data_IF_796292136821
#
_entry.id   IF_796292136821
#
_cell.length_a   1.000
_cell.length_b   1.000
_cell.length_c   1.000
_cell.angle_alpha   90.00
_cell.angle_beta   90.00
_cell.angle_gamma   90.00
#
_symmetry.space_group_name_H-M   'P 1'
#
loop_
_entity.id
_entity.type
_entity.pdbx_description
1 polymer ?
2 polymer ?
3 polymer ?
4 non-polymer ?
5 non-polymer ?
6 water ?
#
loop_
_entity_poly.entity_id
_entity_poly.type
_entity_poly.pdbx_seq_one_letter_code
_entity_poly.pdbx_strand_id
1 'polydeoxyribonucleotide' '(DT)(DG)(DG)(DG)(DG)(DT)(DC)(DC)(DT)' ?
2 'polydeoxyribonucleotide' '(DA)(DG)(DG)(DA)(DC)(DC)(DOC)' ?
#
# COMPACT_ATOMS: atom_id res chain seq x y z
N UNK C 1 -8.11 0.22 -27.33
CA UNK C 1 -7.53 -0.32 -26.03
C UNK C 1 -6.28 0.52 -25.66
N UNK C 2 -6.43 1.85 -25.66
CA UNK C 2 -5.29 2.68 -25.31
C UNK C 2 -5.43 3.59 -24.03
N UNK C 3 -6.08 4.77 -24.10
CA UNK C 3 -6.19 5.66 -22.92
C UNK C 3 -7.11 5.24 -21.70
N UNK C 4 -6.54 5.25 -20.55
CA UNK C 4 -7.25 4.79 -19.47
C UNK C 4 -7.60 5.85 -18.44
N UNK C 5 -8.58 5.49 -17.63
CA UNK C 5 -9.02 6.21 -16.47
C UNK C 5 -8.91 5.27 -15.25
N UNK C 6 -7.90 5.57 -14.41
CA UNK C 6 -7.59 4.76 -13.25
C UNK C 6 -7.78 5.60 -12.03
N UNK C 7 -8.30 4.98 -10.98
CA UNK C 7 -8.32 5.64 -9.68
C UNK C 7 -7.42 4.94 -8.61
N UNK C 8 -6.78 5.72 -7.78
CA UNK C 8 -6.03 5.17 -6.68
C UNK C 8 -6.74 5.62 -5.34
N UNK C 9 -7.11 4.63 -4.50
CA UNK C 9 -7.84 5.02 -3.31
C UNK C 9 -6.94 4.85 -2.07
N UNK C 10 -6.76 5.82 -1.26
CA UNK C 10 -5.71 5.69 -0.19
C UNK C 10 -6.30 6.23 1.07
N UNK C 11 -6.56 5.36 1.97
CA UNK C 11 -7.29 5.76 3.26
C UNK C 11 -6.49 6.58 4.20
N UNK C 12 -7.19 7.45 4.92
CA UNK C 12 -6.56 8.25 6.00
C UNK C 12 -6.07 7.46 7.27
N UNK C 13 -4.84 7.76 7.73
CA UNK C 13 -4.23 7.25 8.89
C UNK C 13 -4.90 5.99 9.30
N UNK C 14 -4.86 5.00 8.41
CA UNK C 14 -5.65 3.74 8.42
C UNK C 14 -5.72 3.03 9.80
N UNK C 15 -4.60 2.66 10.38
CA UNK C 15 -4.69 1.95 11.65
C UNK C 15 -5.37 2.84 12.68
N UNK C 16 -5.01 4.10 12.66
CA UNK C 16 -5.54 4.97 13.75
C UNK C 16 -7.04 5.17 13.53
N UNK C 17 -7.51 5.31 12.22
CA UNK C 17 -8.94 5.29 11.92
C UNK C 17 -9.56 4.09 12.51
N UNK C 18 -8.94 2.94 12.40
CA UNK C 18 -9.73 1.77 12.81
C UNK C 18 -9.84 1.80 14.40
N UNK C 19 -8.75 2.12 15.06
CA UNK C 19 -8.73 2.28 16.47
C UNK C 19 -9.69 3.34 16.98
N UNK C 20 -9.79 4.52 16.32
CA UNK C 20 -10.78 5.54 16.63
C UNK C 20 -12.25 5.08 16.37
N UNK C 21 -12.47 4.16 15.44
CA UNK C 21 -13.81 3.68 15.34
C UNK C 21 -14.13 2.69 16.50
N UNK C 22 -13.16 1.95 16.98
CA UNK C 22 -13.38 0.91 17.97
C UNK C 22 -13.58 1.53 19.35
N UNK C 23 -12.84 2.58 19.65
CA UNK C 23 -12.91 3.34 20.84
C UNK C 23 -13.12 4.85 20.50
N UNK C 24 -14.37 5.21 20.33
CA UNK C 24 -14.72 6.60 19.99
C UNK C 24 -14.08 7.68 20.91
N UNK C 25 -13.93 7.35 22.21
CA UNK C 25 -13.24 8.23 23.16
C UNK C 25 -11.83 8.61 22.69
N UNK C 26 -11.34 7.97 21.66
CA UNK C 26 -10.06 8.41 21.15
C UNK C 26 -10.20 9.51 20.09
N UNK C 27 -11.40 9.79 19.63
CA UNK C 27 -11.58 10.88 18.68
C UNK C 27 -11.09 12.21 19.24
N UNK C 28 -10.87 13.18 18.36
CA UNK C 28 -10.44 14.52 18.73
C UNK C 28 -9.19 14.58 19.67
N UNK C 29 -8.72 13.44 20.09
CA UNK C 29 -7.44 13.35 20.82
C UNK C 29 -6.29 12.91 19.93
N UNK C 30 -5.12 13.46 20.10
CA UNK C 30 -4.07 13.07 19.21
C UNK C 30 -3.76 11.63 19.53
N UNK C 31 -3.81 10.76 18.56
CA UNK C 31 -3.62 9.33 18.70
C UNK C 31 -2.44 8.75 17.89
N UNK C 32 -1.68 7.89 18.50
CA UNK C 32 -0.63 7.19 17.79
C UNK C 32 -0.85 5.67 18.00
N UNK C 33 -0.57 4.84 16.95
CA UNK C 33 -0.67 3.46 17.01
C UNK C 33 0.75 2.91 17.11
N UNK C 34 1.04 2.14 18.16
CA UNK C 34 2.38 1.71 18.47
C UNK C 34 2.54 0.21 18.11
N UNK C 35 3.77 -0.14 17.76
CA UNK C 35 4.13 -1.49 17.51
C UNK C 35 5.53 -1.52 18.05
N UNK C 36 5.76 -2.21 19.15
CA UNK C 36 7.10 -2.13 19.76
C UNK C 36 7.50 -0.71 20.09
N UNK C 37 8.64 -0.28 19.63
CA UNK C 37 9.01 1.11 19.88
C UNK C 37 8.65 1.97 18.66
N UNK C 38 7.73 1.56 17.85
CA UNK C 38 7.59 2.46 16.70
C UNK C 38 6.21 3.05 16.65
N UNK C 39 6.06 4.35 16.47
CA UNK C 39 4.71 4.93 16.24
C UNK C 39 4.46 4.78 14.72
N UNK C 40 3.74 3.73 14.35
CA UNK C 40 3.67 3.40 12.98
C UNK C 40 2.85 4.41 12.27
N UNK C 41 1.76 4.92 12.86
CA UNK C 41 0.96 6.00 12.23
C UNK C 41 0.21 6.74 13.33
N UNK C 42 -0.33 7.97 13.03
CA UNK C 42 -1.06 8.76 14.06
C UNK C 42 -2.20 9.49 13.36
N UNK C 43 -3.23 9.91 14.12
CA UNK C 43 -4.41 10.53 13.48
C UNK C 43 -4.05 11.94 13.12
N UNK C 44 -4.86 12.69 12.37
CA UNK C 44 -4.42 14.05 11.97
C UNK C 44 -4.30 14.97 13.15
N UNK C 45 -5.04 14.74 14.23
CA UNK C 45 -4.89 15.69 15.40
C UNK C 45 -3.42 15.63 15.82
N UNK C 46 -2.86 14.41 15.87
CA UNK C 46 -1.46 14.20 16.18
C UNK C 46 -0.39 14.85 15.27
N UNK C 47 -0.62 14.75 14.03
CA UNK C 47 0.38 15.18 13.12
C UNK C 47 0.45 16.73 13.21
N UNK C 48 -0.54 17.33 13.85
CA UNK C 48 -0.56 18.81 14.00
C UNK C 48 0.49 19.24 15.03
N UNK C 49 0.71 18.38 16.03
CA UNK C 49 1.63 18.56 17.07
C UNK C 49 3.07 18.04 16.69
N UNK C 50 3.31 17.71 15.41
CA UNK C 50 4.65 17.17 15.10
C UNK C 50 4.91 15.62 14.94
N UNK C 51 3.95 14.78 15.36
CA UNK C 51 4.16 13.36 15.28
C UNK C 51 4.18 13.03 13.85
N UNK C 52 5.21 12.36 13.38
CA UNK C 52 5.21 11.92 11.98
C UNK C 52 5.11 10.41 11.91
N UNK C 53 4.83 9.86 10.75
CA UNK C 53 4.65 8.41 10.64
C UNK C 53 5.95 7.75 10.79
N UNK C 54 5.97 6.60 11.45
CA UNK C 54 7.22 5.92 11.73
C UNK C 54 8.24 6.74 12.55
N UNK C 55 7.74 7.41 13.56
CA UNK C 55 8.58 8.06 14.54
C UNK C 55 8.75 7.00 15.63
N UNK C 56 9.81 7.09 16.47
CA UNK C 56 10.00 6.16 17.59
C UNK C 56 9.12 6.69 18.64
N UNK C 57 8.73 5.90 19.61
CA UNK C 57 7.90 6.39 20.73
C UNK C 57 8.55 7.58 21.39
N UNK C 58 9.85 7.55 21.54
CA UNK C 58 10.46 8.66 22.22
C UNK C 58 10.26 9.99 21.51
N UNK C 59 10.69 10.07 20.28
CA UNK C 59 10.61 11.32 19.58
C UNK C 59 9.19 11.80 19.47
N UNK C 60 8.26 10.85 19.43
CA UNK C 60 6.86 11.10 19.27
C UNK C 60 6.33 11.76 20.50
N UNK C 61 6.75 11.19 21.63
CA UNK C 61 6.33 11.62 22.96
C UNK C 61 6.98 12.93 23.40
N UNK C 62 8.24 13.19 23.01
CA UNK C 62 8.88 14.48 23.40
C UNK C 62 8.53 15.62 22.41
N UNK C 63 7.84 15.23 21.34
CA UNK C 63 7.37 16.19 20.36
C UNK C 63 5.96 16.47 20.71
N UNK C 64 5.39 15.56 21.47
CA UNK C 64 4.02 15.72 21.86
C UNK C 64 3.77 14.84 23.07
N UNK C 65 4.05 15.32 24.28
CA UNK C 65 3.83 14.52 25.50
C UNK C 65 2.33 14.27 25.80
N UNK C 66 1.41 14.85 25.05
CA UNK C 66 0.02 14.56 25.34
C UNK C 66 -0.57 13.40 24.43
N UNK C 67 0.31 12.70 23.74
CA UNK C 67 -0.10 11.64 22.84
C UNK C 67 -0.67 10.27 23.36
N UNK C 68 -1.93 9.94 23.06
CA UNK C 68 -2.43 8.62 23.39
C UNK C 68 -1.80 7.55 22.45
N UNK C 69 -1.48 6.40 22.99
CA UNK C 69 -0.95 5.37 22.21
C UNK C 69 -1.66 4.08 22.48
N UNK C 70 -2.00 3.33 21.42
CA UNK C 70 -2.61 2.01 21.50
C UNK C 70 -1.72 1.08 20.69
N UNK C 71 -1.71 -0.17 21.06
CA UNK C 71 -0.86 -1.13 20.45
C UNK C 71 -1.48 -1.65 19.12
N UNK C 72 -0.69 -1.64 18.05
CA UNK C 72 -1.16 -2.16 16.82
C UNK C 72 -0.38 -3.34 16.25
N UNK C 73 0.19 -4.12 17.12
CA UNK C 73 0.96 -5.31 16.75
C UNK C 73 0.13 -6.38 16.14
N UNK C 74 -1.05 -6.56 16.65
CA UNK C 74 -2.02 -7.48 16.10
C UNK C 74 -2.81 -6.81 14.98
N UNK C 75 -2.72 -7.31 13.77
CA UNK C 75 -3.24 -6.73 12.56
C UNK C 75 -4.57 -7.26 12.21
N UNK C 76 -5.13 -8.14 12.99
CA UNK C 76 -6.31 -8.80 12.58
C UNK C 76 -7.42 -7.90 12.13
N UNK C 77 -7.78 -6.95 13.00
CA UNK C 77 -8.79 -5.98 12.66
C UNK C 77 -8.49 -5.09 11.44
N UNK C 78 -7.24 -4.64 11.28
CA UNK C 78 -6.88 -3.84 10.16
C UNK C 78 -7.03 -4.69 8.84
N UNK C 79 -6.65 -5.95 8.93
CA UNK C 79 -6.75 -6.79 7.80
C UNK C 79 -8.19 -7.04 7.47
N UNK C 80 -9.02 -7.19 8.46
CA UNK C 80 -10.41 -7.34 8.08
C UNK C 80 -11.05 -6.12 7.38
N UNK C 81 -10.71 -4.96 7.85
CA UNK C 81 -11.27 -3.79 7.35
C UNK C 81 -10.65 -3.64 5.97
N UNK C 82 -9.35 -3.98 5.86
CA UNK C 82 -8.73 -3.84 4.56
C UNK C 82 -9.48 -4.58 3.48
N UNK C 83 -9.99 -5.77 3.79
CA UNK C 83 -10.68 -6.53 2.74
C UNK C 83 -12.11 -6.07 2.55
N UNK C 84 -12.70 -5.51 3.65
CA UNK C 84 -13.99 -5.00 3.44
C UNK C 84 -13.96 -3.86 2.42
N UNK C 85 -12.91 -2.99 2.49
CA UNK C 85 -12.76 -1.89 1.56
C UNK C 85 -12.48 -2.41 0.13
N UNK C 86 -11.60 -3.39 -0.04
CA UNK C 86 -11.35 -3.83 -1.38
C UNK C 86 -12.63 -4.45 -2.01
N UNK C 87 -13.41 -5.19 -1.21
CA UNK C 87 -14.54 -5.90 -1.70
C UNK C 87 -15.58 -4.90 -2.10
N UNK C 88 -15.71 -3.81 -1.38
CA UNK C 88 -16.68 -2.79 -1.72
C UNK C 88 -16.19 -2.15 -3.06
N UNK C 89 -14.88 -1.87 -3.24
CA UNK C 89 -14.46 -1.32 -4.51
C UNK C 89 -14.68 -2.35 -5.60
N UNK C 90 -14.57 -3.63 -5.34
CA UNK C 90 -14.78 -4.62 -6.40
C UNK C 90 -16.24 -4.60 -6.95
N UNK C 91 -17.14 -4.04 -6.17
CA UNK C 91 -18.50 -4.00 -6.61
C UNK C 91 -18.66 -2.95 -7.73
N UNK C 92 -17.88 -1.88 -7.72
CA UNK C 92 -18.04 -0.86 -8.72
C UNK C 92 -17.46 -1.50 -9.94
N UNK C 93 -16.27 -2.12 -9.86
CA UNK C 93 -15.62 -2.74 -11.02
C UNK C 93 -14.77 -3.88 -10.47
N UNK C 94 -14.90 -5.03 -11.08
CA UNK C 94 -14.25 -6.25 -10.58
C UNK C 94 -12.72 -6.21 -10.46
N UNK C 95 -12.03 -5.41 -11.24
CA UNK C 95 -10.63 -5.53 -11.24
C UNK C 95 -9.98 -4.54 -10.25
N UNK C 96 -9.77 -4.98 -9.02
CA UNK C 96 -9.15 -4.09 -8.05
C UNK C 96 -7.80 -4.60 -7.68
N UNK C 97 -6.82 -3.73 -7.61
CA UNK C 97 -5.53 -4.10 -7.23
C UNK C 97 -5.17 -3.52 -5.79
N UNK C 98 -4.79 -4.37 -4.84
CA UNK C 98 -4.34 -3.82 -3.60
C UNK C 98 -2.87 -3.50 -3.57
N UNK C 99 -2.44 -2.56 -2.74
CA UNK C 99 -1.11 -2.28 -2.48
C UNK C 99 -1.12 -1.96 -0.92
N UNK C 100 -0.63 -2.86 -0.10
CA UNK C 100 -0.58 -2.72 1.36
C UNK C 100 -1.95 -2.92 1.79
N UNK C 101 -2.22 -2.57 3.05
CA UNK C 101 -3.58 -2.85 3.58
C UNK C 101 -4.53 -1.73 3.22
N UNK C 102 -4.03 -0.55 2.72
CA UNK C 102 -4.95 0.58 2.62
C UNK C 102 -4.96 1.30 1.34
N UNK C 103 -4.38 0.70 0.32
CA UNK C 103 -4.43 1.24 -1.03
C UNK C 103 -5.09 0.31 -2.00
N UNK C 104 -5.81 0.88 -2.98
CA UNK C 104 -6.44 0.04 -3.99
C UNK C 104 -6.44 0.80 -5.32
N UNK C 105 -6.12 0.16 -6.43
CA UNK C 105 -6.22 0.73 -7.76
C UNK C 105 -7.39 0.10 -8.39
N UNK C 106 -8.13 0.85 -9.21
CA UNK C 106 -9.25 0.30 -9.92
C UNK C 106 -9.21 0.91 -11.28
N UNK C 107 -9.43 0.12 -12.34
CA UNK C 107 -9.36 0.64 -13.68
C UNK C 107 -10.76 1.03 -13.99
N UNK C 108 -11.02 2.31 -14.17
CA UNK C 108 -12.41 2.71 -14.30
C UNK C 108 -12.74 2.89 -15.76
N UNK C 109 -11.81 2.49 -16.61
CA UNK C 109 -12.01 2.77 -18.02
C UNK C 109 -13.35 2.27 -18.63
N UNK C 110 -13.73 1.03 -18.35
CA UNK C 110 -14.93 0.47 -18.95
C UNK C 110 -16.06 1.15 -18.37
N UNK C 111 -16.02 1.45 -17.08
CA UNK C 111 -17.17 2.16 -16.37
C UNK C 111 -17.40 3.57 -16.91
N UNK C 112 -16.35 4.32 -17.04
CA UNK C 112 -16.51 5.63 -17.58
C UNK C 112 -17.18 5.55 -18.99
N UNK C 113 -16.65 4.72 -19.86
CA UNK C 113 -17.22 4.70 -21.21
C UNK C 113 -18.74 4.28 -21.23
N UNK C 114 -19.11 3.41 -20.34
CA UNK C 114 -20.48 3.00 -20.31
C UNK C 114 -21.28 4.21 -19.85
N UNK C 115 -20.76 5.01 -18.93
CA UNK C 115 -21.60 6.11 -18.53
C UNK C 115 -21.72 7.15 -19.64
N UNK C 116 -20.68 7.25 -20.49
CA UNK C 116 -20.66 8.30 -21.47
C UNK C 116 -21.58 7.93 -22.55
N UNK C 117 -21.86 6.66 -22.74
CA UNK C 117 -22.72 6.29 -23.83
C UNK C 117 -24.14 6.46 -23.40
N UNK C 118 -24.37 6.63 -22.12
CA UNK C 118 -25.73 6.74 -21.65
C UNK C 118 -26.18 8.20 -21.66
N UNK C 119 -25.23 9.14 -21.76
CA UNK C 119 -25.54 10.56 -21.77
C UNK C 119 -25.85 11.02 -23.14
N UNK C 120 -27.03 11.61 -23.27
CA UNK C 120 -27.45 12.19 -24.54
C UNK C 120 -26.49 13.27 -25.04
N UNK C 121 -26.67 13.67 -26.30
CA UNK C 121 -25.79 14.68 -26.90
C UNK C 121 -26.17 16.07 -26.39
N UNK C 122 -26.14 16.28 -25.06
CA UNK C 122 -26.56 17.58 -24.53
C UNK C 122 -26.13 17.84 -23.11
N UNK C 123 -26.41 16.87 -22.25
CA UNK C 123 -26.01 16.98 -20.85
C UNK C 123 -24.47 16.88 -20.73
N UNK C 124 -23.82 16.26 -21.71
CA UNK C 124 -22.38 16.12 -21.72
C UNK C 124 -21.63 17.45 -21.65
N UNK C 125 -22.39 18.51 -21.81
CA UNK C 125 -21.86 19.83 -21.72
C UNK C 125 -22.01 20.26 -20.25
N UNK C 126 -22.70 19.44 -19.49
CA UNK C 126 -22.89 19.77 -18.12
C UNK C 126 -22.00 18.90 -17.17
N UNK C 127 -21.20 18.01 -17.74
CA UNK C 127 -20.34 17.16 -16.97
C UNK C 127 -19.41 17.98 -16.13
N UNK C 128 -19.49 17.79 -14.82
CA UNK C 128 -18.65 18.52 -13.95
C UNK C 128 -17.67 17.65 -13.14
N UNK C 129 -16.65 18.27 -12.62
CA UNK C 129 -15.75 17.60 -11.78
C UNK C 129 -16.22 17.42 -10.35
N UNK C 130 -15.66 16.41 -9.69
CA UNK C 130 -15.96 16.19 -8.29
C UNK C 130 -14.65 16.21 -7.58
N UNK C 131 -14.44 17.17 -6.68
CA UNK C 131 -13.19 17.32 -6.04
C UNK C 131 -12.21 18.41 -6.64
N UNK C 132 -10.90 18.25 -6.38
CA UNK C 132 -9.97 19.26 -6.80
C UNK C 132 -9.45 18.92 -8.13
N UNK C 133 -8.96 19.90 -8.86
CA UNK C 133 -8.30 19.62 -10.12
C UNK C 133 -6.88 19.95 -9.88
N UNK C 134 -5.99 18.98 -10.04
CA UNK C 134 -4.54 19.21 -9.78
C UNK C 134 -4.10 20.46 -10.57
N UNK C 135 -3.37 21.31 -9.86
CA UNK C 135 -2.78 22.52 -10.48
C UNK C 135 -3.80 23.47 -10.90
N UNK C 136 -5.05 23.33 -10.43
CA UNK C 136 -6.02 24.31 -10.69
C UNK C 136 -6.25 24.50 -12.27
N UNK C 137 -5.88 23.54 -13.09
CA UNK C 137 -5.98 23.59 -14.48
C UNK C 137 -7.45 23.74 -14.92
N UNK C 138 -7.65 24.41 -16.04
CA UNK C 138 -8.92 24.68 -16.57
C UNK C 138 -9.42 23.46 -17.31
N UNK C 139 -10.68 23.20 -17.25
CA UNK C 139 -11.19 22.11 -17.99
C UNK C 139 -11.66 22.49 -19.40
N UNK C 140 -11.66 21.55 -20.31
CA UNK C 140 -12.07 21.91 -21.63
C UNK C 140 -12.99 20.88 -21.89
N UNK C 141 -14.28 21.19 -21.86
CA UNK C 141 -15.39 20.26 -22.08
C UNK C 141 -15.41 19.70 -23.46
N UNK C 142 -14.56 20.16 -24.36
CA UNK C 142 -14.62 19.54 -25.67
C UNK C 142 -13.48 18.62 -25.74
N UNK C 143 -12.71 18.55 -24.67
CA UNK C 143 -11.61 17.53 -24.66
C UNK C 143 -12.11 16.17 -24.20
N UNK C 144 -12.15 15.19 -25.10
CA UNK C 144 -12.69 13.88 -24.66
C UNK C 144 -11.97 13.28 -23.43
N UNK C 145 -10.65 13.54 -23.32
CA UNK C 145 -9.91 13.06 -22.25
C UNK C 145 -10.23 13.77 -20.95
N UNK C 146 -10.52 15.04 -21.05
CA UNK C 146 -10.95 15.79 -19.82
C UNK C 146 -12.27 15.24 -19.34
N UNK C 147 -13.19 15.00 -20.28
CA UNK C 147 -14.57 14.53 -19.98
C UNK C 147 -14.52 13.15 -19.27
N UNK C 148 -13.67 12.27 -19.82
CA UNK C 148 -13.56 10.92 -19.23
C UNK C 148 -12.95 11.00 -17.84
N UNK C 149 -11.92 11.86 -17.68
CA UNK C 149 -11.29 12.01 -16.33
C UNK C 149 -12.29 12.68 -15.30
N UNK C 150 -13.08 13.66 -15.74
CA UNK C 150 -14.11 14.11 -14.81
C UNK C 150 -15.10 13.02 -14.46
N UNK C 151 -15.58 12.21 -15.45
CA UNK C 151 -16.54 11.21 -15.12
C UNK C 151 -15.90 10.25 -14.06
N UNK C 152 -14.64 9.98 -14.31
CA UNK C 152 -13.85 9.17 -13.42
C UNK C 152 -13.73 9.87 -12.10
N UNK C 153 -13.75 11.23 -12.00
CA UNK C 153 -13.66 11.81 -10.70
C UNK C 153 -14.99 11.59 -9.94
N UNK C 154 -16.08 11.54 -10.68
CA UNK C 154 -17.37 11.26 -10.08
C UNK C 154 -17.45 9.85 -9.60
N UNK C 155 -16.91 8.86 -10.36
CA UNK C 155 -17.05 7.48 -9.83
C UNK C 155 -16.28 7.46 -8.44
N UNK C 156 -15.08 8.10 -8.45
CA UNK C 156 -14.30 8.21 -7.29
C UNK C 156 -15.07 8.78 -6.10
N UNK C 157 -15.76 9.87 -6.31
CA UNK C 157 -16.50 10.48 -5.24
C UNK C 157 -17.57 9.45 -4.70
N UNK C 158 -18.21 8.75 -5.58
CA UNK C 158 -19.20 7.72 -5.19
C UNK C 158 -18.57 6.57 -4.38
N UNK C 159 -17.43 6.09 -4.80
CA UNK C 159 -16.66 5.12 -4.00
C UNK C 159 -16.30 5.73 -2.59
N UNK C 160 -15.94 7.03 -2.54
CA UNK C 160 -15.58 7.45 -1.25
C UNK C 160 -16.84 7.63 -0.36
N UNK C 161 -17.97 8.00 -0.97
CA UNK C 161 -19.14 8.20 -0.18
C UNK C 161 -19.57 6.78 0.38
N UNK C 162 -19.53 5.76 -0.51
CA UNK C 162 -19.88 4.44 -0.08
C UNK C 162 -18.90 3.95 1.02
N UNK C 163 -17.60 4.19 0.87
CA UNK C 163 -16.68 3.73 1.91
C UNK C 163 -17.07 4.32 3.25
N UNK C 164 -17.59 5.56 3.19
CA UNK C 164 -17.97 6.22 4.36
C UNK C 164 -19.28 5.68 4.89
N UNK C 165 -20.32 5.67 4.08
CA UNK C 165 -21.58 5.26 4.45
C UNK C 165 -21.66 3.81 4.82
N UNK C 166 -20.91 2.98 4.14
CA UNK C 166 -20.99 1.54 4.39
C UNK C 166 -20.02 1.03 5.43
N UNK C 167 -18.79 1.58 5.51
CA UNK C 167 -17.80 1.02 6.47
C UNK C 167 -17.34 2.04 7.42
N UNK C 168 -17.83 3.33 7.35
CA UNK C 168 -17.34 4.35 8.25
C UNK C 168 -15.87 4.85 8.04
N UNK C 169 -15.27 4.67 6.85
CA UNK C 169 -13.92 5.06 6.67
C UNK C 169 -13.71 6.23 5.66
N UNK C 170 -12.81 7.16 6.02
CA UNK C 170 -12.54 8.20 5.04
C UNK C 170 -11.29 8.00 4.38
N UNK C 171 -11.12 8.65 3.24
CA UNK C 171 -9.91 8.41 2.44
C UNK C 171 -9.77 9.37 1.32
N UNK C 172 -8.61 9.38 0.70
CA UNK C 172 -8.35 10.20 -0.48
C UNK C 172 -8.40 9.36 -1.77
N UNK C 173 -8.65 10.00 -2.89
CA UNK C 173 -8.62 9.30 -4.16
C UNK C 173 -7.89 10.14 -5.13
N UNK C 174 -7.26 9.51 -6.13
CA UNK C 174 -6.69 10.32 -7.22
C UNK C 174 -7.07 9.73 -8.55
N UNK C 175 -7.51 10.58 -9.51
CA UNK C 175 -7.90 10.01 -10.81
C UNK C 175 -6.88 10.53 -11.86
N UNK C 176 -6.32 9.60 -12.63
CA UNK C 176 -5.33 9.94 -13.60
C UNK C 176 -5.35 8.92 -14.73
N UNK C 177 -4.49 9.04 -15.70
CA UNK C 177 -4.49 8.12 -16.85
C UNK C 177 -3.60 6.85 -16.69
N UNK C 178 -2.87 6.70 -15.65
CA UNK C 178 -2.12 5.51 -15.40
C UNK C 178 -1.95 5.28 -13.88
N UNK C 179 -1.42 4.16 -13.49
CA UNK C 179 -1.33 3.93 -12.02
C UNK C 179 -0.34 4.90 -11.31
N UNK C 180 0.82 5.15 -11.93
CA UNK C 180 1.82 6.02 -11.32
C UNK C 180 1.19 7.43 -11.01
N UNK C 181 0.55 8.05 -11.98
CA UNK C 181 -0.03 9.39 -11.80
C UNK C 181 -1.20 9.44 -10.77
N UNK C 182 -2.05 8.43 -10.87
CA UNK C 182 -3.18 8.33 -9.99
C UNK C 182 -2.64 8.24 -8.55
N UNK C 183 -1.56 7.48 -8.30
CA UNK C 183 -1.10 7.45 -6.95
C UNK C 183 -0.36 8.74 -6.53
N UNK C 184 0.39 9.34 -7.42
CA UNK C 184 1.12 10.53 -7.11
C UNK C 184 0.10 11.56 -6.87
N UNK C 185 -1.03 11.60 -7.63
CA UNK C 185 -1.93 12.82 -7.41
C UNK C 185 -2.93 12.62 -6.26
N UNK C 186 -3.10 11.39 -5.78
CA UNK C 186 -4.06 11.11 -4.68
C UNK C 186 -3.55 11.71 -3.40
N UNK C 187 -2.28 11.99 -3.31
CA UNK C 187 -1.78 12.64 -2.11
C UNK C 187 -1.77 14.19 -2.13
N UNK C 188 -2.15 14.87 -3.23
CA UNK C 188 -1.94 16.32 -3.24
C UNK C 188 -2.77 17.01 -2.17
N UNK C 189 -3.96 16.52 -1.84
CA UNK C 189 -4.88 17.14 -0.83
C UNK C 189 -5.20 16.09 0.19
N UNK C 190 -4.51 16.18 1.32
CA UNK C 190 -4.14 15.04 2.09
C UNK C 190 -5.13 14.52 2.73
N UNK C 191 -5.75 15.27 3.63
CA UNK C 191 -6.75 14.56 4.52
C UNK C 191 -7.94 13.94 3.85
N UNK C 192 -9.06 14.52 3.53
CA UNK C 192 -10.13 13.39 3.13
C UNK C 192 -10.71 13.98 1.92
N UNK C 193 -9.97 13.93 0.84
CA UNK C 193 -10.30 14.68 -0.31
C UNK C 193 -9.87 13.90 -1.55
N UNK C 194 -10.13 14.44 -2.76
CA UNK C 194 -9.74 13.76 -4.02
C UNK C 194 -9.34 14.76 -5.05
N UNK C 195 -8.45 14.38 -5.95
CA UNK C 195 -7.91 15.26 -6.88
C UNK C 195 -7.82 14.55 -8.24
N UNK C 196 -8.03 15.26 -9.35
CA UNK C 196 -8.02 14.65 -10.65
C UNK C 196 -6.96 15.31 -11.47
N UNK C 197 -6.21 14.45 -12.22
CA UNK C 197 -5.06 14.98 -13.00
C UNK C 197 -5.37 15.08 -14.49
N UNK C 198 -5.42 16.28 -15.05
CA UNK C 198 -5.62 16.38 -16.51
C UNK C 198 -4.22 16.19 -17.23
N UNK C 199 -4.18 15.66 -18.47
CA UNK C 199 -2.91 15.42 -19.10
C UNK C 199 -2.00 16.67 -19.12
N UNK C 200 -2.55 17.85 -19.36
CA UNK C 200 -1.65 19.02 -19.51
C UNK C 200 -0.82 19.26 -18.29
N UNK C 201 -1.11 18.59 -17.16
CA UNK C 201 -0.35 18.95 -15.93
C UNK C 201 0.54 17.82 -15.42
N UNK C 202 0.65 16.76 -16.19
CA UNK C 202 1.50 15.66 -15.85
C UNK C 202 2.94 16.06 -15.47
N UNK C 203 3.54 16.89 -16.29
CA UNK C 203 4.93 17.26 -16.07
C UNK C 203 4.99 18.11 -14.71
N UNK C 204 4.01 18.99 -14.51
CA UNK C 204 4.06 19.81 -13.36
C UNK C 204 4.05 18.85 -12.13
N UNK C 205 3.16 17.87 -12.15
CA UNK C 205 3.10 16.95 -11.01
C UNK C 205 4.46 16.27 -10.79
N UNK C 206 5.07 15.80 -11.87
CA UNK C 206 6.13 14.85 -11.70
C UNK C 206 7.25 15.77 -11.30
N UNK C 207 7.29 17.00 -11.83
CA UNK C 207 8.44 17.86 -11.44
C UNK C 207 8.22 18.46 -10.08
N UNK C 208 7.07 18.25 -9.45
CA UNK C 208 6.81 18.80 -8.13
C UNK C 208 7.57 17.91 -7.12
N UNK C 209 7.88 16.67 -7.51
CA UNK C 209 8.68 15.82 -6.56
C UNK C 209 10.12 16.43 -6.21
N UNK C 210 10.68 16.15 -5.00
CA UNK C 210 11.95 16.70 -4.71
C UNK C 210 13.12 15.76 -4.83
N UNK C 211 12.80 14.52 -5.11
CA UNK C 211 13.85 13.51 -5.30
C UNK C 211 13.26 12.21 -5.81
N UNK C 212 14.04 11.45 -6.61
CA UNK C 212 13.52 10.30 -7.35
C UNK C 212 13.10 9.18 -6.43
N UNK C 213 13.46 9.19 -5.17
CA UNK C 213 12.94 8.16 -4.34
C UNK C 213 11.50 8.34 -4.04
N UNK C 214 10.96 9.43 -4.57
CA UNK C 214 9.53 9.71 -4.36
C UNK C 214 8.70 9.10 -5.46
N UNK C 215 9.36 8.71 -6.54
CA UNK C 215 8.68 7.99 -7.54
C UNK C 215 8.42 6.47 -7.10
N UNK C 216 7.17 6.09 -6.98
CA UNK C 216 6.79 4.70 -6.71
C UNK C 216 7.54 3.75 -7.63
N UNK C 217 8.34 2.82 -7.15
CA UNK C 217 9.08 1.98 -8.00
C UNK C 217 10.58 2.20 -7.76
N UNK C 218 11.00 3.42 -7.40
CA UNK C 218 12.39 3.61 -7.09
C UNK C 218 12.54 3.50 -5.60
N UNK C 219 13.15 2.44 -5.14
CA UNK C 219 13.29 2.30 -3.69
C UNK C 219 14.59 2.75 -3.06
N UNK C 220 14.80 2.36 -1.80
CA UNK C 220 16.03 2.67 -1.08
C UNK C 220 17.30 2.30 -1.86
N UNK C 221 17.27 1.15 -2.53
CA UNK C 221 18.39 0.74 -3.33
C UNK C 221 18.62 1.52 -4.57
N UNK C 222 17.79 1.42 -5.58
CA UNK C 222 18.02 2.27 -6.79
C UNK C 222 18.32 3.72 -6.55
N UNK C 223 17.72 4.25 -5.48
CA UNK C 223 17.90 5.64 -5.11
C UNK C 223 19.39 5.99 -4.88
N UNK C 224 20.06 5.20 -4.03
CA UNK C 224 21.46 5.43 -3.77
C UNK C 224 22.24 5.17 -5.02
N UNK C 225 21.82 4.18 -5.81
CA UNK C 225 22.54 3.91 -7.06
C UNK C 225 22.46 5.09 -8.00
N UNK C 226 21.25 5.69 -8.17
CA UNK C 226 21.09 6.77 -9.12
C UNK C 226 21.91 7.98 -8.70
N UNK C 227 22.02 8.11 -7.39
CA UNK C 227 22.81 9.16 -6.84
C UNK C 227 24.29 9.06 -7.23
N UNK C 228 24.83 7.87 -7.08
CA UNK C 228 26.19 7.65 -7.34
C UNK C 228 26.55 8.18 -8.72
N UNK C 229 25.54 8.34 -9.57
CA UNK C 229 25.78 8.83 -10.92
C UNK C 229 25.43 10.25 -11.11
N UNK C 230 25.25 10.96 -10.03
CA UNK C 230 24.84 12.34 -10.22
C UNK C 230 23.33 12.60 -10.40
N UNK C 231 22.49 11.58 -10.65
CA UNK C 231 21.08 11.75 -10.84
C UNK C 231 20.31 12.04 -9.53
N UNK C 232 19.91 13.30 -9.32
CA UNK C 232 19.19 13.61 -8.11
C UNK C 232 17.71 14.08 -8.27
N UNK C 233 17.41 14.94 -9.22
CA UNK C 233 16.08 15.39 -9.42
C UNK C 233 15.43 14.46 -10.45
N UNK C 234 14.13 14.54 -10.52
CA UNK C 234 13.44 13.82 -11.59
C UNK C 234 13.90 14.27 -12.99
N UNK C 235 14.29 15.55 -13.24
CA UNK C 235 14.78 15.97 -14.54
C UNK C 235 16.13 15.32 -14.90
N UNK C 236 16.99 15.20 -13.90
CA UNK C 236 18.31 14.54 -14.10
C UNK C 236 17.99 13.18 -14.66
N UNK C 237 17.07 12.49 -14.03
CA UNK C 237 16.72 11.13 -14.44
C UNK C 237 16.13 11.15 -15.84
N UNK C 238 15.26 12.07 -16.10
CA UNK C 238 14.68 12.21 -17.41
C UNK C 238 15.77 12.38 -18.48
N UNK C 239 16.72 13.30 -18.22
CA UNK C 239 17.70 13.59 -19.21
C UNK C 239 18.95 12.70 -19.11
N UNK C 240 19.02 11.79 -18.16
CA UNK C 240 20.26 11.02 -18.06
C UNK C 240 20.39 10.11 -19.24
N UNK C 241 21.59 9.55 -19.48
CA UNK C 241 21.82 8.73 -20.70
C UNK C 241 21.24 7.31 -20.63
N UNK C 242 20.40 6.94 -21.59
CA UNK C 242 19.81 5.60 -21.55
C UNK C 242 20.91 4.54 -21.48
N UNK C 243 21.87 4.60 -22.40
CA UNK C 243 22.90 3.60 -22.39
C UNK C 243 23.56 3.40 -21.00
N UNK C 244 24.05 4.51 -20.42
CA UNK C 244 24.86 4.45 -19.20
C UNK C 244 23.98 4.01 -18.08
N UNK C 245 22.69 4.27 -18.20
CA UNK C 245 21.70 3.83 -17.18
C UNK C 245 21.33 2.36 -17.41
N UNK C 246 21.08 2.11 -18.71
CA UNK C 246 20.66 0.81 -19.25
C UNK C 246 21.66 -0.15 -18.72
N UNK C 247 22.89 0.19 -18.97
CA UNK C 247 23.97 -0.65 -18.55
C UNK C 247 24.51 -0.39 -17.15
N UNK C 248 23.66 -0.34 -16.15
CA UNK C 248 24.17 -0.07 -14.82
C UNK C 248 23.05 -0.51 -13.84
N UNK C 249 21.89 -0.83 -14.40
CA UNK C 249 20.78 -1.30 -13.58
C UNK C 249 20.13 -2.44 -14.29
N UNK C 250 20.50 -2.61 -15.55
CA UNK C 250 20.03 -3.69 -16.39
C UNK C 250 19.02 -3.04 -17.24
N UNK C 251 18.85 -3.47 -18.46
CA UNK C 251 17.84 -2.86 -19.31
C UNK C 251 16.44 -2.72 -18.68
N UNK C 252 16.13 -3.59 -17.73
CA UNK C 252 14.81 -3.60 -17.11
C UNK C 252 14.67 -2.46 -16.09
N UNK C 253 15.33 -2.62 -14.96
CA UNK C 253 15.38 -1.56 -13.96
C UNK C 253 15.55 -0.19 -14.57
N UNK C 254 16.30 -0.07 -15.66
CA UNK C 254 16.61 1.24 -16.29
C UNK C 254 15.58 1.73 -17.25
N UNK C 255 15.04 0.90 -18.08
CA UNK C 255 14.23 1.43 -19.14
C UNK C 255 12.87 1.71 -18.47
N UNK C 256 12.66 1.03 -17.36
CA UNK C 256 11.41 1.25 -16.74
C UNK C 256 11.40 2.56 -15.89
N UNK C 257 12.45 2.74 -15.09
CA UNK C 257 12.38 3.81 -14.18
C UNK C 257 12.54 5.12 -14.92
N UNK C 258 13.08 5.02 -16.14
CA UNK C 258 13.22 6.21 -16.89
C UNK C 258 11.87 6.64 -17.41
N UNK C 259 11.05 5.70 -17.84
CA UNK C 259 9.69 6.00 -18.23
C UNK C 259 8.90 6.66 -17.05
N UNK C 260 9.08 6.10 -15.89
CA UNK C 260 8.40 6.67 -14.76
C UNK C 260 8.80 8.14 -14.53
N UNK C 261 10.09 8.46 -14.77
CA UNK C 261 10.56 9.79 -14.52
C UNK C 261 9.80 10.73 -15.44
N UNK C 262 9.29 10.23 -16.55
CA UNK C 262 8.43 11.06 -17.41
C UNK C 262 6.94 11.06 -17.01
N UNK C 263 6.57 10.23 -16.04
CA UNK C 263 5.12 10.06 -15.80
C UNK C 263 4.42 9.01 -16.64
N UNK C 264 5.19 8.24 -17.44
CA UNK C 264 4.71 7.26 -18.33
C UNK C 264 4.73 5.94 -17.64
N UNK C 265 3.69 5.15 -17.81
CA UNK C 265 3.62 3.91 -16.99
C UNK C 265 2.51 3.04 -17.49
N UNK C 266 2.82 1.95 -18.18
CA UNK C 266 1.78 1.22 -18.82
C UNK C 266 1.31 0.00 -18.06
N UNK C 267 1.84 -0.28 -16.92
CA UNK C 267 1.39 -1.43 -16.16
C UNK C 267 -0.12 -1.43 -15.91
N UNK C 268 -0.70 -2.55 -16.19
CA UNK C 268 -2.15 -2.70 -16.06
C UNK C 268 -2.56 -2.93 -14.51
N UNK C 269 -3.78 -2.56 -14.15
CA UNK C 269 -4.25 -2.74 -12.82
C UNK C 269 -4.52 -4.24 -12.81
N UNK C 270 -3.78 -4.95 -11.95
CA UNK C 270 -4.06 -6.38 -11.83
C UNK C 270 -5.07 -6.83 -10.77
N UNK C 271 -5.80 -7.85 -11.03
CA UNK C 271 -6.77 -8.38 -9.96
C UNK C 271 -6.07 -9.02 -8.79
N UNK C 272 -6.23 -8.53 -7.57
CA UNK C 272 -5.36 -9.09 -6.48
C UNK C 272 -5.93 -10.42 -5.95
N UNK C 273 -7.25 -10.48 -5.94
CA UNK C 273 -7.99 -11.57 -5.42
C UNK C 273 -7.52 -12.00 -4.01
N UNK C 274 -7.60 -13.26 -3.63
CA UNK C 274 -7.27 -13.67 -2.28
C UNK C 274 -5.83 -13.61 -2.20
N UNK C 275 -5.26 -13.54 -1.01
CA UNK C 275 -3.81 -13.42 -0.78
C UNK C 275 -3.01 -14.65 -1.28
N UNK C 276 -1.72 -14.48 -1.59
CA UNK C 276 -0.87 -15.54 -2.01
C UNK C 276 -0.17 -15.99 -0.76
N UNK C 277 -0.42 -15.37 0.38
CA UNK C 277 0.34 -15.86 1.55
C UNK C 277 -0.30 -15.33 2.83
N UNK C 278 0.08 -15.92 3.96
CA UNK C 278 -0.50 -15.55 5.28
C UNK C 278 0.74 -15.79 6.17
N UNK C 279 1.18 -14.79 6.91
CA UNK C 279 2.21 -14.94 7.87
C UNK C 279 1.98 -14.09 9.14
N UNK C 280 2.63 -14.50 10.20
CA UNK C 280 2.60 -13.84 11.47
C UNK C 280 4.08 -13.66 11.84
N UNK C 281 4.34 -12.63 12.57
CA UNK C 281 5.70 -12.30 12.85
C UNK C 281 5.74 -11.86 14.32
N UNK C 282 6.67 -12.36 15.12
CA UNK C 282 6.87 -11.84 16.48
C UNK C 282 8.24 -11.27 16.69
N UNK C 283 8.34 -10.24 17.47
CA UNK C 283 9.59 -9.57 17.65
C UNK C 283 9.98 -9.49 19.16
N UNK C 284 11.25 -9.68 19.40
CA UNK C 284 11.76 -9.71 20.75
C UNK C 284 13.22 -9.64 20.50
N UNK C 285 13.73 -8.44 20.32
CA UNK C 285 15.14 -8.26 20.10
C UNK C 285 15.89 -8.76 21.32
N UNK C 286 16.84 -9.64 21.05
CA UNK C 286 17.76 -10.23 21.98
C UNK C 286 17.19 -11.35 22.81
N UNK C 287 15.89 -11.59 22.72
CA UNK C 287 15.30 -12.61 23.58
C UNK C 287 15.35 -14.05 23.11
N UNK C 288 15.73 -14.26 21.87
CA UNK C 288 15.74 -15.58 21.31
C UNK C 288 17.06 -16.29 21.57
N UNK C 289 17.06 -17.17 22.60
CA UNK C 289 18.23 -17.95 23.04
C UNK C 289 18.87 -18.77 21.90
N UNK C 290 17.99 -19.51 21.21
CA UNK C 290 18.26 -20.41 20.07
C UNK C 290 18.10 -21.85 20.52
N UNK C 291 17.17 -22.08 21.43
CA UNK C 291 16.45 -23.30 21.76
C UNK C 291 15.30 -23.03 22.71
N UNK C 292 15.53 -22.10 23.60
CA UNK C 292 14.47 -21.74 24.50
C UNK C 292 13.38 -21.06 23.67
N UNK C 293 13.75 -20.59 22.47
CA UNK C 293 12.78 -19.85 21.63
C UNK C 293 12.26 -20.72 20.46
N UNK C 294 11.18 -21.47 20.74
CA UNK C 294 10.45 -22.31 19.77
C UNK C 294 9.01 -22.22 20.11
N UNK C 295 8.79 -22.00 21.40
CA UNK C 295 7.46 -21.84 21.89
C UNK C 295 6.81 -20.69 21.12
N UNK C 296 7.62 -19.67 20.83
CA UNK C 296 7.17 -18.56 20.03
C UNK C 296 6.58 -19.10 18.73
N UNK C 297 7.25 -20.09 18.14
CA UNK C 297 6.83 -20.72 16.89
C UNK C 297 5.46 -21.38 16.98
N UNK C 298 5.17 -21.96 18.12
CA UNK C 298 3.84 -22.50 18.30
C UNK C 298 2.80 -21.32 18.42
N UNK C 299 3.22 -20.18 18.99
CA UNK C 299 2.38 -18.94 19.09
C UNK C 299 1.90 -18.57 17.67
N UNK C 300 2.85 -18.25 16.83
CA UNK C 300 2.52 -17.89 15.46
C UNK C 300 1.57 -18.87 14.77
N UNK C 301 1.88 -20.15 14.91
CA UNK C 301 1.08 -21.16 14.28
C UNK C 301 -0.37 -21.23 14.70
N UNK C 302 -0.59 -21.01 15.97
CA UNK C 302 -1.92 -21.09 16.53
C UNK C 302 -2.80 -20.17 15.67
N UNK C 303 -2.50 -18.87 15.62
CA UNK C 303 -3.23 -17.94 14.74
C UNK C 303 -3.09 -18.32 13.27
N UNK C 304 -1.90 -18.59 12.83
CA UNK C 304 -1.92 -18.84 11.43
C UNK C 304 -2.96 -19.86 11.06
N UNK C 305 -2.97 -20.99 11.78
CA UNK C 305 -3.84 -22.10 11.45
C UNK C 305 -5.28 -21.72 11.29
N UNK C 306 -5.75 -20.87 12.18
CA UNK C 306 -7.14 -20.44 12.16
C UNK C 306 -7.41 -19.52 10.94
N UNK C 307 -6.45 -18.69 10.62
CA UNK C 307 -6.59 -17.83 9.48
C UNK C 307 -6.64 -18.61 8.19
N UNK C 308 -5.55 -19.31 7.88
CA UNK C 308 -5.43 -20.01 6.61
C UNK C 308 -6.65 -20.85 6.49
N UNK C 309 -7.01 -21.48 7.58
CA UNK C 309 -8.19 -22.28 7.55
C UNK C 309 -9.34 -21.59 6.78
N UNK C 310 -9.84 -20.50 7.40
CA UNK C 310 -10.98 -19.64 6.98
C UNK C 310 -11.15 -19.35 5.50
N UNK C 311 -10.06 -18.83 4.93
CA UNK C 311 -10.09 -18.44 3.56
C UNK C 311 -10.70 -19.63 2.95
N UNK C 312 -10.10 -20.79 3.27
CA UNK C 312 -10.55 -22.06 2.77
C UNK C 312 -9.39 -22.81 2.18
N UNK C 313 -8.82 -22.29 1.10
CA UNK C 313 -7.65 -22.86 0.44
C UNK C 313 -6.64 -23.33 1.49
N UNK C 314 -6.00 -24.42 1.17
CA UNK C 314 -5.03 -24.93 2.10
C UNK C 314 -3.68 -24.64 1.49
N UNK C 315 -2.74 -24.21 2.27
CA UNK C 315 -1.40 -23.92 1.79
C UNK C 315 -0.60 -25.19 1.55
N UNK C 316 0.21 -25.17 0.51
CA UNK C 316 1.00 -26.33 0.22
C UNK C 316 2.48 -26.13 0.56
N UNK C 317 2.82 -25.08 1.30
CA UNK C 317 4.20 -24.81 1.69
C UNK C 317 4.22 -24.05 3.00
N UNK C 318 5.30 -24.16 3.80
CA UNK C 318 5.49 -23.47 5.06
C UNK C 318 6.89 -22.92 5.03
N UNK C 319 7.11 -21.89 5.77
CA UNK C 319 8.41 -21.24 5.78
C UNK C 319 8.67 -20.64 7.19
N UNK C 320 9.93 -20.50 7.56
CA UNK C 320 10.32 -20.06 8.86
C UNK C 320 11.46 -19.11 8.68
N UNK C 321 11.36 -17.94 9.33
CA UNK C 321 12.35 -16.90 9.11
C UNK C 321 13.03 -16.35 10.34
N UNK C 322 14.24 -15.76 10.22
CA UNK C 322 14.98 -15.23 11.39
C UNK C 322 15.75 -13.94 11.13
N UNK C 323 16.70 -13.58 11.99
CA UNK C 323 17.52 -12.35 11.88
C UNK C 323 18.42 -12.22 13.15
N UNK C 324 19.74 -12.07 12.99
CA UNK C 324 20.67 -12.09 14.16
C UNK C 324 21.25 -10.69 14.56
N UNK C 325 22.07 -10.55 15.63
CA UNK C 325 22.48 -9.19 16.09
C UNK C 325 23.90 -8.84 16.54
N UNK C 326 24.21 -7.54 16.41
CA UNK C 326 25.49 -6.90 16.83
C UNK C 326 25.66 -5.50 16.19
N UNK C 327 26.03 -5.46 14.91
CA UNK C 327 26.15 -4.19 14.16
C UNK C 327 24.92 -4.12 13.25
N UNK C 328 24.68 -2.97 12.61
CA UNK C 328 23.51 -2.84 11.72
C UNK C 328 23.71 -3.50 10.36
N UNK C 329 23.38 -4.79 10.29
CA UNK C 329 23.53 -5.57 9.06
C UNK C 329 22.62 -5.04 7.95
N UNK C 330 21.94 -3.92 8.20
CA UNK C 330 21.04 -3.30 7.22
C UNK C 330 19.95 -4.27 6.71
N UNK C 331 20.25 -5.57 6.75
CA UNK C 331 19.60 -6.50 5.63
C UNK C 331 20.06 -7.88 6.18
N UNK C 332 19.13 -8.80 6.42
CA UNK C 332 19.59 -10.08 6.93
C UNK C 332 18.59 -10.96 7.63
N UNK C 333 17.71 -11.57 6.84
CA UNK C 333 16.76 -12.52 7.34
C UNK C 333 17.13 -13.80 6.65
N UNK C 334 16.86 -14.94 7.28
CA UNK C 334 17.18 -16.26 6.71
C UNK C 334 15.93 -17.10 6.74
N UNK C 335 15.80 -18.01 5.76
CA UNK C 335 14.64 -18.85 5.77
C UNK C 335 14.88 -20.20 5.17
N UNK C 336 13.97 -21.11 5.49
CA UNK C 336 13.98 -22.47 4.98
C UNK C 336 12.54 -22.90 4.58
N UNK C 337 12.30 -23.03 3.26
CA UNK C 337 11.05 -23.49 2.75
C UNK C 337 10.95 -25.06 2.91
N UNK C 338 9.72 -25.53 2.82
CA UNK C 338 9.42 -26.93 2.95
C UNK C 338 7.94 -27.26 2.60
N UNK C 339 7.69 -28.26 1.74
CA UNK C 339 6.33 -28.68 1.43
C UNK C 339 5.62 -29.30 2.63
N UNK C 340 4.35 -28.96 2.80
CA UNK C 340 3.44 -29.35 3.87
C UNK C 340 2.92 -30.74 3.59
N UNK C 341 3.38 -31.74 4.33
CA UNK C 341 2.97 -33.12 4.08
C UNK C 341 1.47 -33.21 3.81
N UNK C 342 1.13 -33.86 2.69
CA UNK C 342 -0.25 -34.03 2.27
C UNK C 342 -1.28 -34.49 3.34
N UNK C 343 -0.85 -35.28 4.33
CA UNK C 343 -1.72 -35.76 5.40
C UNK C 343 -1.99 -34.59 6.35
N UNK C 344 -0.94 -33.81 6.54
CA UNK C 344 -0.97 -32.68 7.40
C UNK C 344 -1.92 -31.67 6.80
N UNK C 345 -2.07 -31.69 5.48
CA UNK C 345 -2.91 -30.69 4.84
C UNK C 345 -4.36 -30.80 5.19
N UNK C 346 -4.90 -32.00 5.25
CA UNK C 346 -6.29 -32.01 5.67
C UNK C 346 -6.42 -31.93 7.18
N UNK C 355 -3.90 -31.65 14.26
CA UNK C 355 -3.44 -30.74 13.17
C UNK C 355 -2.19 -29.91 13.48
N UNK C 356 -2.13 -29.42 14.72
CA UNK C 356 -1.04 -28.58 15.22
C UNK C 356 0.23 -29.35 15.46
N UNK C 357 0.04 -30.49 16.10
CA UNK C 357 1.11 -31.33 16.60
C UNK C 357 2.32 -31.53 15.63
N UNK C 358 2.11 -32.15 14.50
CA UNK C 358 3.15 -32.32 13.49
C UNK C 358 3.82 -31.02 13.02
N UNK C 359 3.01 -30.07 12.54
CA UNK C 359 3.48 -28.79 12.09
C UNK C 359 4.63 -28.31 12.91
N UNK C 360 4.43 -28.36 14.22
CA UNK C 360 5.47 -27.95 15.11
C UNK C 360 6.79 -28.65 14.75
N UNK C 361 6.72 -29.97 14.57
CA UNK C 361 7.93 -30.70 14.23
C UNK C 361 8.52 -30.28 12.87
N UNK C 362 7.67 -30.06 11.86
CA UNK C 362 8.26 -29.75 10.60
C UNK C 362 9.06 -28.51 10.85
N UNK C 363 8.42 -27.52 11.45
CA UNK C 363 9.04 -26.27 11.75
C UNK C 363 10.29 -26.40 12.61
N UNK C 364 10.24 -27.28 13.62
CA UNK C 364 11.36 -27.49 14.50
C UNK C 364 12.54 -28.03 13.75
N UNK C 365 12.31 -29.00 12.88
CA UNK C 365 13.43 -29.61 12.16
C UNK C 365 13.91 -28.55 11.17
N UNK C 366 12.94 -27.87 10.57
CA UNK C 366 13.16 -26.75 9.63
C UNK C 366 13.94 -25.64 10.35
N UNK C 367 13.63 -25.55 11.64
CA UNK C 367 14.28 -24.67 12.60
C UNK C 367 15.79 -25.02 12.75
N UNK C 368 16.14 -26.29 12.84
CA UNK C 368 17.56 -26.62 12.98
C UNK C 368 18.41 -26.61 11.71
N UNK C 369 17.88 -27.04 10.58
CA UNK C 369 18.76 -26.96 9.42
C UNK C 369 19.27 -25.52 9.42
N UNK C 370 18.58 -24.70 10.16
CA UNK C 370 18.95 -23.32 10.29
C UNK C 370 20.29 -23.18 10.94
N UNK C 380 17.50 -11.84 16.52
CA UNK C 380 16.60 -10.80 17.00
C UNK C 380 15.11 -11.17 16.82
N UNK C 381 14.65 -11.57 15.66
CA UNK C 381 13.23 -11.94 15.52
C UNK C 381 12.84 -13.16 14.64
N UNK C 382 11.63 -13.68 14.92
CA UNK C 382 11.02 -14.86 14.26
C UNK C 382 9.59 -14.72 13.58
N UNK C 383 9.35 -15.49 12.51
CA UNK C 383 8.06 -15.59 11.83
C UNK C 383 7.71 -16.86 11.03
N UNK C 384 6.41 -16.97 10.82
CA UNK C 384 5.98 -18.11 10.06
C UNK C 384 5.11 -17.73 8.90
N UNK C 385 5.44 -18.23 7.71
CA UNK C 385 4.65 -17.97 6.51
C UNK C 385 4.02 -19.18 5.89
N UNK C 386 2.73 -19.09 5.57
CA UNK C 386 2.04 -20.17 4.83
C UNK C 386 1.90 -19.62 3.42
N UNK C 387 2.53 -20.23 2.47
CA UNK C 387 2.31 -19.85 1.06
C UNK C 387 1.81 -20.97 0.12
N UNK C 388 1.82 -20.69 -1.17
CA UNK C 388 1.47 -21.61 -2.22
C UNK C 388 0.04 -22.14 -2.01
N UNK C 389 -0.94 -21.27 -1.67
CA UNK C 389 -2.36 -21.60 -1.51
C UNK C 389 -2.99 -22.25 -2.76
N UNK C 390 -4.02 -23.08 -2.58
CA UNK C 390 -4.67 -23.72 -3.73
C UNK C 390 -6.13 -24.04 -3.47
X LIG D 1 -0.91 4.62 1.70
X LIG E 1 -3.23 5.87 3.78
X LIG F 1 2.19 0.86 7.58
X LIG F 1 3.17 0.11 8.21
X LIG F 1 4.49 0.18 7.82
X LIG F 1 4.90 0.98 6.77
X LIG F 1 3.90 1.68 6.05
X LIG F 1 2.58 1.68 6.57
X LIG F 1 2.86 -0.57 9.19
X LIG F 1 6.23 1.03 6.49
X LIG F 1 0.79 0.60 8.03
X LIG F 1 0.32 1.69 9.01
X LIG F 1 -0.68 2.56 8.18
X LIG F 1 -0.99 1.71 6.91
X LIG F 1 -0.01 0.73 6.86
X LIG F 1 -1.85 2.87 8.90
X LIG F 1 -1.15 2.47 5.62
X LIG F 1 0.08 3.07 5.16
X LIG F 1 0.06 4.62 4.72
X LIG F 1 -1.13 4.93 4.03
X LIG F 1 1.38 5.17 4.19
X LIG F 1 -0.19 5.45 6.09
X LIG F 1 -1.56 6.08 6.58
X LIG F 1 -1.69 5.57 7.94
X LIG F 1 -2.90 5.58 5.94
X LIG F 1 -1.48 7.65 6.53
X LIG F 1 -2.02 8.67 5.42
X LIG F 1 -2.31 7.99 4.06
X LIG F 1 -0.82 9.71 5.39
X LIG F 1 -3.40 9.09 6.10
#
# INVERSE_FOLDING_TARGET
ASSRVIVHVDLDCFYAQVEMISNPELKDKPLGVQQKYLVVTCNYEARKLGVKKLMNVRDAKEKCPQLVLVNGEDLTRYREMSYKVTELLEEFSPVVERLGFDENFVDLTEMVEKRLQQLQSDELSAVTVSGHVYNNQSINLLDVLHIRLLVGSQIAAEMREAMYNQLGLTGCAGVASNKLLAKLVSGVFKPNQQTVLLPESCQHLIHSLNHIKEIPGIGYKTAKCLEALGINSVRDLQTFSPKILEKELGISVAQRIQKLSFGEDNSPVILSGPPQSFSEEDSFKKCSSEVEAKNKIEELLASLLNRVCQDGRKPHTVRLIIRRYSSEKHYGRESRQCPIPSHVIQKLGTGNYDVMTPMVDILMKLFRNMVNVKMPFHLTLLSVCFCNLK
MG MG
MG MG
DCP N1 C2 N3 C4 C5 C6 O2 N4 C1' C2' C3' C4' O4' O3' C5' O5' PA O1A O2A O3A PB O1B O2B O3B PG O1G O2G O3G
#
